data_IF_179247484842
#
_entry.id   IF_179247484842
#
_cell.length_a   1.000
_cell.length_b   1.000
_cell.length_c   1.000
_cell.angle_alpha   90.00
_cell.angle_beta   90.00
_cell.angle_gamma   90.00
#
_symmetry.space_group_name_H-M   'P 1'
#
loop_
_entity.id
_entity.type
_entity.pdbx_description
1 polymer ?
#
# COMPACT_ATOMS: atom_id res chain seq x y z
N UNK A 1 -8.21 11.39 -0.32
CA UNK A 1 -8.22 11.40 1.42
C UNK A 1 -9.44 11.57 2.10
N UNK A 2 -10.87 12.06 1.12
CA UNK A 2 -12.29 12.28 2.27
C UNK A 2 -12.87 10.72 2.28
N UNK A 3 -12.58 9.75 1.64
CA UNK A 3 -13.34 8.31 1.46
C UNK A 3 -12.77 7.88 3.09
N UNK A 4 -11.92 7.92 3.19
CA UNK A 4 -11.24 7.12 4.20
C UNK A 4 -11.47 7.31 5.96
N UNK A 5 -12.09 8.34 5.78
CA UNK A 5 -12.87 9.24 7.22
C UNK A 5 -14.11 8.74 7.24
N UNK A 6 -14.86 7.74 6.38
CA UNK A 6 -16.32 7.15 6.36
C UNK A 6 -16.14 5.54 7.22
N UNK A 7 -15.13 5.37 7.42
CA UNK A 7 -14.57 4.19 8.27
C UNK A 7 -13.84 4.06 9.38
N UNK A 8 -14.46 3.32 10.26
CA UNK A 8 -13.89 3.09 11.56
C UNK A 8 -12.83 2.68 11.49
N UNK A 9 -11.75 2.86 12.60
CA UNK A 9 -10.36 2.27 12.03
C UNK A 9 -10.86 0.51 12.91
N UNK A 10 -9.90 -0.38 12.21
CA UNK A 10 -9.95 -1.31 12.29
C UNK A 10 -11.38 -2.00 12.16
N UNK A 11 -12.80 -1.45 11.25
CA UNK A 11 -13.48 -2.09 10.44
C UNK A 11 -13.48 -2.71 9.06
N UNK A 12 -12.51 -2.95 8.24
CA UNK A 12 -12.44 -3.37 7.30
C UNK A 12 -11.59 -4.78 7.31
N UNK A 13 -11.64 -5.71 6.50
CA UNK A 13 -11.44 -6.93 6.48
C UNK A 13 -10.23 -6.84 5.08
N UNK A 14 -10.61 -5.69 4.49
CA UNK A 14 -9.69 -5.77 3.09
C UNK A 14 -9.56 -4.35 2.66
N UNK A 15 -8.67 -3.74 1.94
CA UNK A 15 -8.54 -2.94 1.34
C UNK A 15 -7.57 -3.07 -0.19
N UNK A 16 -8.11 -2.47 -1.28
CA UNK A 16 -6.91 -2.44 -2.32
C UNK A 16 -6.57 -0.99 -2.72
N UNK A 17 -5.59 -0.79 -2.97
CA UNK A 17 -5.17 0.73 -2.70
C UNK A 17 -4.51 0.99 -4.58
N UNK A 18 -5.57 1.30 -5.20
CA UNK A 18 -5.40 1.72 -5.96
C UNK A 18 -4.73 3.35 -6.85
N UNK A 19 -3.27 3.84 -5.85
CA UNK A 19 -3.20 5.51 -6.21
C UNK A 19 -2.30 4.96 -7.26
N UNK A 20 -2.48 5.87 -7.81
CA UNK A 20 -1.72 6.22 -9.01
C UNK A 20 -1.40 8.19 -9.14
N UNK A 21 -0.05 8.30 -8.76
CA UNK A 21 0.14 9.55 -8.07
C UNK A 21 1.72 9.51 -7.64
N UNK A 22 2.09 10.88 -6.86
CA UNK A 22 3.16 11.19 -5.94
C UNK A 22 3.39 10.40 -5.17
N UNK A 23 4.61 9.72 -4.93
CA UNK A 23 5.20 9.61 -3.44
C UNK A 23 4.74 9.48 -2.36
N UNK A 24 4.01 10.82 -2.07
CA UNK A 24 3.19 11.19 -0.77
C UNK A 24 2.27 10.78 -0.69
N UNK A 25 0.88 10.83 -1.85
CA UNK A 25 -0.16 10.45 -1.79
C UNK A 25 -0.16 9.70 -1.34
N UNK A 26 0.62 7.95 -2.51
CA UNK A 26 0.89 6.86 -2.19
C UNK A 26 0.69 6.54 -0.78
N UNK A 27 1.80 6.98 0.50
CA UNK A 27 2.32 7.20 1.40
C UNK A 27 1.41 7.66 2.34
N UNK A 28 0.28 8.47 2.11
CA UNK A 28 -0.73 8.91 2.66
C UNK A 28 -1.74 8.10 2.93
N UNK A 29 -2.22 7.11 1.90
CA UNK A 29 -3.45 6.45 1.28
C UNK A 29 -2.72 4.91 2.00
N UNK A 30 -1.82 4.46 1.89
CA UNK A 30 -0.92 3.25 2.75
C UNK A 30 -1.18 3.66 3.87
N UNK A 31 -1.02 4.56 4.79
CA UNK A 31 -0.97 4.59 5.82
C UNK A 31 -2.61 4.79 6.92
N UNK A 32 -3.56 5.59 5.80
CA UNK A 32 -4.74 5.90 6.40
C UNK A 32 -5.51 4.90 6.28
N UNK A 33 -5.21 3.96 5.08
CA UNK A 33 -6.11 2.97 4.68
C UNK A 33 -5.61 1.57 5.32
N UNK A 34 -4.46 1.44 5.78
CA UNK A 34 -3.88 0.38 6.99
C UNK A 34 -5.06 0.97 8.27
N UNK A 35 -4.62 2.28 8.92
CA UNK A 35 -5.54 2.47 9.91
C UNK A 35 -7.14 1.48 9.82
N UNK A 36 -7.36 1.65 8.95
CA UNK A 36 -8.97 1.08 8.51
C UNK A 36 -9.04 -0.57 8.96
N UNK A 37 -8.49 -0.81 8.37
CA UNK A 37 -7.94 -2.67 8.24
C UNK A 37 -7.83 -3.20 9.58
N UNK A 38 -8.57 -4.44 9.80
CA UNK A 38 -8.42 -4.76 10.96
C UNK A 38 -6.90 -5.45 11.62
N UNK A 39 -6.55 -6.16 12.78
CA UNK A 39 -6.32 -7.37 12.57
C UNK A 39 -6.17 -8.49 12.08
N UNK A 40 -5.11 -8.99 11.12
CA UNK A 40 -5.57 -10.60 10.15
C UNK A 40 -6.21 -10.13 9.18
N UNK A 41 -6.68 -8.54 8.94
CA UNK A 41 -6.87 -8.00 7.51
C UNK A 41 -5.44 -7.57 6.58
N UNK A 42 -6.00 -7.38 5.19
CA UNK A 42 -5.70 -7.53 4.33
C UNK A 42 -5.39 -5.92 4.02
N UNK A 43 -3.87 -5.39 3.74
CA UNK A 43 -4.11 -4.24 2.72
C UNK A 43 -3.00 -4.38 1.49
N UNK A 44 -3.50 -4.61 0.15
CA UNK A 44 -3.16 -4.62 -1.07
C UNK A 44 -3.23 -3.69 -1.45
N UNK A 45 -2.31 -3.22 -3.27
CA UNK A 45 -1.71 -2.18 -3.82
C UNK A 45 -1.47 -3.16 -5.65
N UNK A 46 -1.98 -1.88 -6.39
CA UNK A 46 -1.28 -1.96 -7.53
C UNK A 46 0.43 -1.30 -7.65
N UNK A 47 0.79 -1.46 -8.67
CA UNK A 47 2.03 -0.54 -9.14
C UNK A 47 3.33 -0.96 -8.33
N UNK A 48 3.48 -2.41 -7.79
CA UNK A 48 4.59 -2.60 -7.29
C UNK A 48 5.89 -2.45 -8.24
N UNK A 49 6.40 -1.81 -9.14
CA UNK A 49 7.10 -1.76 -10.36
C UNK A 49 8.61 -1.23 -10.36
N UNK A 50 9.58 -1.60 -10.52
CA UNK A 50 10.60 -0.70 -10.79
C UNK A 50 10.82 -0.21 -11.93
N UNK A 51 10.47 0.04 -13.38
CA UNK A 51 10.27 1.16 -13.91
C UNK A 51 10.01 2.27 -13.90
N UNK A 52 10.18 3.17 -14.65
CA UNK A 52 9.78 4.75 -15.10
C UNK A 52 9.11 4.20 -15.87
N UNK A 53 7.59 4.76 -15.86
CA UNK A 53 6.07 4.68 -16.54
C UNK A 53 6.51 5.52 -17.58
N UNK A 54 5.72 5.82 -18.84
CA UNK A 54 5.96 6.66 -20.13
C UNK A 54 5.98 7.85 -19.81
N UNK A 55 7.11 8.63 -19.92
CA UNK A 55 8.06 10.20 -19.66
C UNK A 55 8.76 10.24 -18.84
N UNK A 56 9.43 9.03 -17.92
CA UNK A 56 10.93 8.69 -17.23
C UNK A 56 10.21 9.42 -15.85
N UNK A 57 8.97 9.41 -15.68
CA UNK A 57 9.40 9.19 -14.09
C UNK A 57 8.83 8.37 -13.02
N UNK A 58 10.13 8.10 -12.01
CA UNK A 58 9.79 7.23 -10.96
C UNK A 58 9.00 7.31 -9.96
N UNK A 59 7.86 6.63 -10.70
CA UNK A 59 6.83 6.04 -9.74
C UNK A 59 7.47 5.74 -8.38
N UNK A 60 7.71 6.18 -7.32
CA UNK A 60 8.64 6.18 -6.01
C UNK A 60 7.60 4.91 -5.03
N UNK A 61 6.11 4.53 -6.09
CA UNK A 61 5.25 3.43 -4.91
C UNK A 61 6.34 2.39 -4.23
N UNK A 62 6.72 1.76 -4.97
CA UNK A 62 8.10 0.24 -4.54
C UNK A 62 8.33 0.56 -3.23
N UNK A 63 9.16 1.87 -3.03
CA UNK A 63 10.22 2.42 -2.37
C UNK A 63 9.55 3.05 -1.37
N UNK A 64 7.86 3.43 -2.01
CA UNK A 64 7.15 3.88 -0.32
C UNK A 64 6.64 2.45 0.26
N UNK A 65 6.42 1.83 -0.61
CA UNK A 65 5.89 0.45 0.00
C UNK A 65 7.24 -0.21 0.96
N UNK A 66 7.77 -0.58 0.26
CA UNK A 66 9.28 -0.52 0.87
C UNK A 66 9.83 -0.13 2.14
N UNK A 67 9.59 1.06 2.57
CA UNK A 67 10.13 1.88 3.63
C UNK A 67 8.77 1.52 4.22
N UNK A 68 7.51 1.47 3.88
CA UNK A 68 5.88 1.11 4.90
C UNK A 68 6.37 -0.03 5.93
N UNK A 69 6.64 -1.15 5.21
CA UNK A 69 7.06 -2.15 5.77
C UNK A 69 7.95 -2.47 6.47
N UNK A 70 9.16 -2.04 5.67
CA UNK A 70 10.30 -1.74 6.94
C UNK A 70 10.17 -1.06 8.15
N UNK A 71 9.07 0.10 7.97
CA UNK A 71 9.36 0.67 8.99
C UNK A 71 8.40 0.47 10.20
N UNK A 72 7.30 -0.27 9.99
CA UNK A 72 6.27 -0.77 10.71
C UNK A 72 6.74 -2.63 10.83
N UNK A 73 7.59 -3.02 10.73
CA UNK A 73 8.30 -4.23 10.53
C UNK A 73 7.33 -5.45 10.47
N UNK A 74 6.42 -4.76 9.05
CA UNK A 74 5.46 -6.23 8.19
C UNK A 74 6.06 -6.74 7.55
N UNK A 75 5.97 -8.48 7.62
CA UNK A 75 6.03 -9.47 7.23
C UNK A 75 5.17 -10.42 7.30
N UNK A 76 4.98 -11.28 6.15
CA UNK A 76 5.54 -11.15 5.02
C UNK A 76 4.59 -9.91 3.81
N UNK A 77 5.77 -9.40 3.20
CA UNK A 77 5.42 -8.39 1.88
C UNK A 77 5.15 -9.79 0.53
N UNK A 78 4.16 -9.51 -0.29
CA UNK A 78 3.78 -10.69 -1.19
C UNK A 78 3.86 -9.93 -2.48
N UNK A 79 4.30 -10.20 -3.34
CA UNK A 79 4.32 -9.78 -4.54
C UNK A 79 3.82 -10.84 -5.33
N UNK A 80 2.60 -10.23 -6.45
CA UNK A 80 2.23 -11.24 -7.36
C UNK A 80 2.75 -10.73 -8.90
N UNK A 81 3.48 -11.49 -10.01
CA UNK A 81 4.02 -11.16 -10.70
C UNK A 81 5.09 -10.34 -10.93
N UNK A 82 6.05 -10.37 -12.08
CA UNK A 82 7.48 -10.03 -11.56
C UNK A 82 7.57 -8.76 -13.02
N UNK A 83 6.62 -7.71 -12.88
CA UNK A 83 6.32 -6.94 -13.91
C UNK A 83 5.99 -5.41 -13.19
N UNK A 84 6.06 -4.68 -14.18
CA UNK A 84 6.21 -3.03 -13.62
C UNK A 84 4.74 -2.46 -12.67
N UNK A 85 3.97 -3.52 -13.51
CA UNK A 85 2.51 -3.42 -12.64
C UNK A 85 1.90 -4.07 -11.82
N UNK A 86 3.12 -5.42 -10.71
CA UNK A 86 2.73 -6.27 -9.62
C UNK A 86 1.83 -6.27 -9.25
N UNK A 87 0.78 -6.83 -8.60
CA UNK A 87 0.10 -6.77 -7.15
C UNK A 87 1.13 -6.87 -6.14
N UNK A 88 1.07 -5.75 -5.07
CA UNK A 88 1.45 -6.51 -3.93
C UNK A 88 0.78 -6.46 -2.84
N UNK A 89 0.70 -6.89 -1.66
CA UNK A 89 -0.45 -7.22 -0.44
C UNK A 89 0.78 -7.43 0.76
N UNK A 90 -0.32 -7.36 2.31
CA UNK A 90 0.40 -8.04 3.11
C UNK A 90 -0.73 -7.71 4.11
N UNK A 91 -0.35 -8.75 5.05
CA UNK A 91 -1.70 -8.76 6.65
C UNK A 91 -1.05 -7.90 7.70
N UNK A 92 -2.01 -6.78 7.84
CA UNK A 92 -1.75 -6.36 9.30
C UNK A 92 -1.93 -7.53 10.41
N UNK A 93 -0.69 -7.54 11.24
CA UNK A 93 -0.29 -7.95 12.36
C UNK A 93 -0.60 -7.19 13.64
N UNK A 94 -0.26 -6.12 13.63
CA UNK A 94 -0.01 -4.35 14.47
C UNK A 94 -0.55 -3.55 14.43
N UNK A 95 -1.04 -2.76 14.84
CA UNK A 95 -1.42 -1.78 14.96
C UNK A 95 -0.87 -0.85 14.46
N UNK A 96 -0.50 -1.16 13.13
CA UNK A 96 0.20 0.29 12.37
C UNK A 96 -0.44 1.49 12.54
#
# INVERSE_FOLDING_TARGET
MNAVKRFKDGSLDFVYINTFGDSKDAFDDISEWSKKVRKGGIVAGYNYGNKLLWGGQRLGLKKVVDKWVNNNKIRPLIVFDNNDISTWFYVKEKSA
#
